data_IF_003343809534
#
_entry.id   IF_003343809534
#
_cell.length_a   1.000
_cell.length_b   1.000
_cell.length_c   1.000
_cell.angle_alpha   90.00
_cell.angle_beta   90.00
_cell.angle_gamma   90.00
#
_symmetry.space_group_name_H-M   'P 1'
#
loop_
_entity.id
_entity.type
_entity.pdbx_description
1 polymer ?
#
# COMPACT_ATOMS: atom_id res chain seq x y z
N UNK A 1 23.07 -22.38 1.45
CA UNK A 1 24.37 -21.22 0.70
C UNK A 1 24.08 -20.31 1.44
N UNK A 2 25.32 -20.00 2.35
CA UNK A 2 25.69 -19.11 3.18
C UNK A 2 25.58 -17.79 2.44
N UNK A 3 24.99 -16.62 2.77
CA UNK A 3 24.40 -15.47 2.17
C UNK A 3 26.24 -14.93 2.69
N UNK A 4 26.85 -14.46 1.26
CA UNK A 4 28.03 -13.83 1.63
C UNK A 4 27.80 -12.30 2.64
N UNK A 5 28.07 -11.78 3.44
CA UNK A 5 27.71 -10.82 4.01
C UNK A 5 28.78 -9.37 3.58
N UNK A 6 28.25 -8.97 2.79
CA UNK A 6 28.14 -7.34 2.35
C UNK A 6 29.35 -7.07 3.26
N UNK A 7 30.43 -6.35 3.27
CA UNK A 7 31.41 -6.07 4.30
C UNK A 7 30.87 -4.47 4.28
N UNK A 8 30.97 -3.90 5.40
CA UNK A 8 30.68 -2.44 5.60
C UNK A 8 31.57 -1.20 4.59
N UNK A 9 30.75 -0.93 3.55
CA UNK A 9 31.49 0.10 2.48
C UNK A 9 32.54 1.04 3.47
N UNK A 10 32.95 1.51 4.65
CA UNK A 10 33.85 1.85 5.48
C UNK A 10 34.80 0.91 6.28
N UNK A 11 34.93 0.05 5.62
CA UNK A 11 35.44 -1.26 6.56
C UNK A 11 37.17 -0.64 5.98
N UNK A 12 38.20 -0.40 6.98
CA UNK A 12 39.47 -0.12 6.50
C UNK A 12 40.12 -1.25 5.80
N UNK A 13 39.89 -2.69 5.91
CA UNK A 13 40.51 -3.74 5.61
C UNK A 13 39.54 -4.36 4.80
N UNK A 14 39.58 -4.62 3.72
CA UNK A 14 38.78 -5.85 2.82
C UNK A 14 39.28 -7.47 3.35
N UNK A 15 38.42 -8.25 3.06
CA UNK A 15 39.36 -9.50 2.58
C UNK A 15 40.54 -9.93 2.10
N UNK A 16 40.59 -8.71 0.59
CA UNK A 16 41.82 -8.88 0.08
C UNK A 16 42.94 -8.12 0.88
N UNK A 17 42.69 -6.91 1.28
CA UNK A 17 43.72 -6.36 2.50
C UNK A 17 44.11 -6.59 3.20
N UNK A 18 43.45 -7.56 3.68
CA UNK A 18 43.61 -8.86 5.34
C UNK A 18 44.38 -9.92 4.83
N UNK A 19 43.95 -10.16 3.57
CA UNK A 19 45.19 -11.19 2.38
C UNK A 19 46.42 -10.59 2.56
N UNK A 20 46.91 -10.04 1.94
CA UNK A 20 48.06 -9.22 1.68
C UNK A 20 48.46 -8.83 3.19
N UNK A 21 47.94 -8.44 4.20
CA UNK A 21 48.69 -8.02 5.25
C UNK A 21 49.06 -9.55 5.80
N UNK A 22 48.37 -10.38 5.66
CA UNK A 22 48.64 -11.67 6.26
C UNK A 22 50.04 -12.13 5.46
N UNK A 23 49.88 -12.48 4.33
CA UNK A 23 51.12 -12.77 3.28
C UNK A 23 52.44 -11.48 3.80
N UNK A 24 52.40 -10.42 4.05
CA UNK A 24 53.64 -9.80 4.40
C UNK A 24 54.37 -10.45 5.58
N UNK A 25 53.11 -11.00 6.71
CA UNK A 25 53.93 -11.82 8.11
C UNK A 25 54.56 -13.05 7.48
N UNK A 26 53.15 -14.01 6.98
CA UNK A 26 53.72 -15.29 6.62
C UNK A 26 54.71 -15.56 5.54
N UNK A 27 54.80 -14.88 4.49
CA UNK A 27 55.46 -15.21 3.25
C UNK A 27 56.44 -14.10 2.90
N UNK A 28 56.50 -12.85 3.17
CA UNK A 28 57.40 -12.10 3.30
C UNK A 28 58.25 -11.56 4.36
N UNK A 29 57.95 -12.02 5.59
CA UNK A 29 58.77 -12.00 6.56
C UNK A 29 59.22 -11.16 7.79
N UNK A 30 58.16 -10.28 7.03
CA UNK A 30 57.13 -8.93 8.17
C UNK A 30 57.64 -9.08 9.62
N UNK A 31 57.87 -8.60 10.62
CA UNK A 31 57.27 -8.14 11.90
C UNK A 31 55.97 -8.06 11.61
N UNK A 32 55.16 -8.27 12.87
CA UNK A 32 53.96 -8.10 12.79
C UNK A 32 53.95 -6.46 13.44
N UNK A 33 54.92 -5.66 14.15
CA UNK A 33 55.23 -4.06 14.00
C UNK A 33 55.20 -3.65 12.99
N UNK A 34 56.26 -3.50 12.00
CA UNK A 34 56.34 -3.10 10.93
C UNK A 34 54.84 -3.67 9.78
N UNK A 35 54.25 -4.98 9.92
CA UNK A 35 53.13 -5.06 9.09
C UNK A 35 51.93 -3.92 9.54
N UNK A 36 51.87 -4.06 10.82
CA UNK A 36 50.93 -3.12 11.27
C UNK A 36 50.92 -1.72 10.76
N UNK A 37 52.09 -0.82 10.92
CA UNK A 37 52.20 0.26 10.55
C UNK A 37 51.76 0.63 8.86
N UNK A 38 52.62 -0.73 8.15
CA UNK A 38 52.67 -0.38 6.71
C UNK A 38 50.90 -0.21 6.44
N UNK A 39 50.03 -1.10 7.09
CA UNK A 39 48.41 -1.15 7.02
C UNK A 39 47.95 0.05 7.99
N UNK A 40 48.26 0.47 8.74
CA UNK A 40 48.03 1.69 9.63
C UNK A 40 46.87 1.07 10.14
N UNK A 41 47.09 -0.84 11.00
CA UNK A 41 46.27 -0.73 12.16
C UNK A 41 46.83 -1.11 13.17
N UNK A 42 46.44 -1.44 14.34
CA UNK A 42 46.85 -1.98 15.52
C UNK A 42 47.38 -3.19 15.57
N UNK A 43 48.69 -3.55 15.94
CA UNK A 43 49.45 -4.64 15.85
C UNK A 43 48.52 -6.12 16.45
N UNK A 44 47.58 -6.10 17.60
CA UNK A 44 46.22 -6.77 17.54
C UNK A 44 45.16 -6.89 16.44
N UNK A 45 45.54 -6.36 15.64
CA UNK A 45 44.60 -6.54 14.33
C UNK A 45 45.33 -7.71 13.44
N UNK A 46 46.65 -7.38 13.39
CA UNK A 46 47.48 -7.84 12.53
C UNK A 46 47.48 -9.82 12.88
N UNK A 47 47.97 -9.73 13.98
CA UNK A 47 48.00 -11.58 15.25
C UNK A 47 46.73 -12.12 14.61
N UNK A 48 45.63 -11.08 15.04
CA UNK A 48 44.00 -11.55 15.06
C UNK A 48 43.90 -12.28 13.53
N UNK A 49 44.10 -12.00 12.64
CA UNK A 49 43.85 -12.17 11.11
C UNK A 49 44.56 -13.05 10.29
N UNK A 50 46.53 -13.29 11.21
CA UNK A 50 47.42 -14.24 10.74
C UNK A 50 46.44 -15.17 11.31
N UNK A 51 46.47 -15.51 13.01
CA UNK A 51 45.87 -16.88 13.60
C UNK A 51 44.66 -16.86 12.90
N UNK A 52 43.46 -16.49 12.84
CA UNK A 52 42.48 -16.82 11.93
C UNK A 52 42.59 -17.15 10.44
N UNK A 53 43.76 -17.00 9.96
CA UNK A 53 44.50 -17.65 8.46
C UNK A 53 44.81 -18.72 8.31
N UNK A 54 45.96 -19.06 9.62
CA UNK A 54 46.48 -20.06 10.50
C UNK A 54 45.57 -21.51 10.74
N UNK A 55 44.55 -20.85 11.02
CA UNK A 55 43.46 -21.35 11.53
C UNK A 55 42.33 -22.35 11.06
N UNK A 56 41.84 -21.18 9.57
CA UNK A 56 40.72 -21.35 8.67
C UNK A 56 40.95 -21.23 7.50
N UNK A 57 42.05 -20.89 6.79
CA UNK A 57 42.77 -20.20 5.66
C UNK A 57 42.09 -19.11 4.84
N UNK A 58 41.46 -19.06 3.65
CA UNK A 58 41.25 -17.55 3.26
C UNK A 58 39.45 -17.34 4.14
N UNK A 59 39.05 -18.59 4.34
CA UNK A 59 37.73 -18.25 5.49
C UNK A 59 37.58 -17.61 6.43
N UNK A 60 38.91 -17.37 6.87
CA UNK A 60 39.19 -16.85 8.14
C UNK A 60 39.56 -15.80 8.37
N UNK A 61 39.61 -14.94 6.72
CA UNK A 61 39.67 -13.55 6.49
C UNK A 61 38.26 -12.54 6.52
N UNK A 62 37.03 -13.64 6.43
CA UNK A 62 35.39 -13.02 6.56
C UNK A 62 35.18 -12.35 7.62
N UNK A 63 34.22 -11.34 8.09
CA UNK A 63 33.96 -11.14 8.86
C UNK A 63 33.13 -11.80 9.58
N UNK A 64 33.32 -12.33 10.99
CA UNK A 64 32.09 -13.03 11.63
C UNK A 64 31.21 -12.58 12.22
N UNK A 65 29.93 -12.90 12.34
CA UNK A 65 28.89 -12.07 13.19
C UNK A 65 29.18 -12.01 14.67
N UNK A 66 28.86 -10.84 14.52
CA UNK A 66 28.93 -9.94 16.25
C UNK A 66 28.02 -10.22 17.00
N UNK A 67 26.87 -11.27 16.55
CA UNK A 67 25.80 -11.63 17.23
C UNK A 67 26.20 -12.29 18.66
N UNK A 68 25.55 -12.52 20.34
CA UNK A 68 26.24 -13.16 21.41
C UNK A 68 25.86 -14.25 20.65
N UNK A 69 26.43 -15.27 21.16
CA UNK A 69 26.40 -16.73 21.30
C UNK A 69 25.27 -17.10 22.44
N UNK A 70 25.52 -16.42 23.31
CA UNK A 70 24.45 -16.73 24.33
C UNK A 70 23.60 -15.26 24.13
N UNK A 71 21.89 -15.25 25.09
CA UNK A 71 21.45 -14.34 24.64
C UNK A 71 20.97 -14.49 26.00
N UNK A 72 20.89 -13.90 27.46
CA UNK A 72 20.19 -14.30 28.73
C UNK A 72 18.79 -13.84 28.55
N UNK A 73 18.19 -12.61 28.45
CA UNK A 73 16.89 -11.67 27.65
C UNK A 73 16.36 -12.71 26.38
N UNK A 74 16.36 -13.40 25.75
CA UNK A 74 16.02 -14.01 24.82
C UNK A 74 14.75 -15.10 25.56
N UNK A 75 13.38 -14.38 24.63
CA UNK A 75 12.30 -15.01 25.04
C UNK A 75 12.17 -16.62 24.72
N UNK A 76 11.62 -17.19 25.62
CA UNK A 76 12.24 -18.69 25.12
C UNK A 76 11.53 -20.04 24.85
N UNK A 77 12.00 -20.25 24.11
CA UNK A 77 11.74 -21.13 22.75
C UNK A 77 9.75 -21.70 23.18
N UNK A 78 9.12 -22.12 24.41
CA UNK A 78 8.27 -22.58 24.31
C UNK A 78 7.29 -21.43 24.58
N UNK A 79 7.79 -20.04 24.90
CA UNK A 79 6.97 -19.16 24.77
C UNK A 79 6.44 -18.66 23.43
N UNK A 80 7.82 -18.70 22.56
CA UNK A 80 7.30 -18.93 21.13
C UNK A 80 6.52 -19.05 20.23
N UNK A 81 6.88 -20.94 20.77
CA UNK A 81 5.97 -21.93 20.39
C UNK A 81 4.33 -21.40 20.47
N UNK A 82 4.09 -20.90 21.96
CA UNK A 82 3.07 -21.05 22.53
C UNK A 82 2.26 -19.35 21.42
N UNK A 83 2.93 -18.75 21.54
CA UNK A 83 2.83 -17.21 20.61
C UNK A 83 2.44 -18.09 19.09
N UNK A 84 3.35 -18.55 18.53
CA UNK A 84 2.92 -19.18 16.81
C UNK A 84 1.64 -20.12 16.84
N UNK A 85 1.39 -20.40 18.08
CA UNK A 85 0.09 -21.78 17.86
C UNK A 85 -0.91 -20.60 17.86
N UNK A 86 -1.28 -19.85 19.09
CA UNK A 86 -2.52 -18.99 19.33
C UNK A 86 -2.55 -18.07 17.69
N UNK A 87 -1.33 -17.57 17.19
CA UNK A 87 -1.57 -16.88 15.83
C UNK A 87 -2.16 -17.87 14.35
N UNK A 88 -1.61 -18.98 14.45
CA UNK A 88 -2.20 -20.28 13.75
C UNK A 88 -3.44 -20.66 13.94
N UNK A 89 -3.44 -20.96 15.39
CA UNK A 89 -5.25 -21.54 15.39
C UNK A 89 -6.02 -20.39 16.06
N UNK A 90 -5.99 -19.50 16.26
CA UNK A 90 -6.98 -18.16 16.57
C UNK A 90 -7.06 -17.26 15.91
N UNK A 91 -5.81 -17.04 15.06
CA UNK A 91 -5.73 -15.77 13.86
C UNK A 91 -5.70 -14.53 14.61
N UNK A 92 -5.66 -14.05 15.84
CA UNK A 92 -5.48 -13.52 17.23
C UNK A 92 -4.30 -12.29 16.70
N UNK A 93 -4.53 -10.74 16.41
CA UNK A 93 -3.64 -9.92 16.68
C UNK A 93 -2.66 -10.01 18.16
N UNK A 94 -1.70 -9.36 17.78
CA UNK A 94 -0.64 -9.34 18.57
C UNK A 94 -0.66 -8.84 20.08
N UNK A 95 -1.79 -8.34 20.22
CA UNK A 95 -1.64 -7.16 21.55
C UNK A 95 -2.97 -8.34 22.29
N UNK A 96 -3.22 -9.15 21.41
CA UNK A 96 -4.34 -10.18 21.97
C UNK A 96 -3.83 -11.50 22.85
N UNK A 97 -2.48 -11.81 21.50
CA UNK A 97 -1.65 -12.51 22.14
C UNK A 97 -0.50 -12.13 23.11
N UNK A 98 -0.37 -11.23 23.36
CA UNK A 98 0.79 -10.37 24.29
C UNK A 98 -0.39 -10.87 26.32
N UNK A 99 -1.69 -10.42 25.99
CA UNK A 99 -2.35 -10.49 27.17
C UNK A 99 -2.49 -11.90 27.16
N UNK A 100 -3.00 -12.65 26.56
CA UNK A 100 -2.73 -14.03 27.03
C UNK A 100 -1.46 -15.01 27.02
N UNK A 101 -0.49 -14.47 26.77
CA UNK A 101 1.10 -15.20 27.32
C UNK A 101 1.53 -14.24 28.24
N UNK A 102 1.22 -13.43 28.69
CA UNK A 102 1.97 -12.36 29.59
C UNK A 102 3.30 -11.95 29.27
N UNK A 103 3.44 -11.66 27.73
CA UNK A 103 4.27 -10.65 27.54
C UNK A 103 4.32 -8.76 26.78
N UNK A 104 5.07 -8.46 26.24
CA UNK A 104 4.80 -6.97 25.61
C UNK A 104 4.38 -7.43 24.33
N UNK A 105 3.72 -6.64 23.56
CA UNK A 105 2.89 -7.10 22.22
C UNK A 105 4.36 -6.75 21.11
N UNK A 106 5.06 -5.67 21.32
CA UNK A 106 6.20 -5.52 20.53
C UNK A 106 7.00 -6.92 20.79
N UNK A 107 7.52 -8.25 21.79
CA UNK A 107 7.71 -8.97 21.31
C UNK A 107 7.15 -10.21 21.27
N UNK A 108 6.09 -10.12 20.98
CA UNK A 108 5.16 -10.74 20.26
C UNK A 108 5.18 -10.38 18.85
N UNK A 109 5.14 -9.51 18.43
CA UNK A 109 5.22 -8.84 16.97
C UNK A 109 6.69 -9.40 16.29
N UNK A 110 7.99 -8.34 17.23
CA UNK A 110 8.95 -9.88 16.41
C UNK A 110 8.70 -11.16 16.51
N UNK A 111 8.46 -11.82 17.02
CA UNK A 111 8.18 -13.39 16.93
C UNK A 111 7.81 -13.58 15.90
N UNK A 112 6.43 -13.23 15.83
CA UNK A 112 5.28 -13.24 14.98
C UNK A 112 6.36 -12.83 13.47
N UNK A 113 7.16 -11.70 13.32
CA UNK A 113 7.42 -11.13 12.34
C UNK A 113 8.72 -12.54 11.72
N UNK A 114 9.83 -12.65 13.01
CA UNK A 114 10.81 -13.77 12.66
C UNK A 114 10.04 -15.31 11.84
N UNK A 115 8.68 -15.56 12.29
CA UNK A 115 8.24 -16.98 11.92
C UNK A 115 7.28 -16.19 10.73
N UNK A 116 7.79 -15.59 9.71
CA UNK A 116 6.74 -14.76 9.10
C UNK A 116 5.75 -14.62 8.91
N UNK A 117 4.79 -14.34 10.42
CA UNK A 117 3.62 -14.49 10.46
C UNK A 117 3.13 -13.12 11.18
N UNK A 118 4.08 -12.09 10.45
CA UNK A 118 3.61 -10.62 11.35
C UNK A 118 2.67 -10.02 10.86
N UNK A 119 1.83 -10.12 9.55
CA UNK A 119 0.61 -9.17 9.37
C UNK A 119 -0.42 -10.95 9.35
N UNK A 120 -1.80 -10.92 9.90
CA UNK A 120 -2.82 -11.78 9.67
C UNK A 120 -3.28 -11.31 8.13
N UNK A 121 -3.01 -12.28 7.28
CA UNK A 121 -2.97 -12.19 5.94
C UNK A 121 -4.75 -11.99 5.91
N UNK A 122 -5.24 -11.61 5.18
CA UNK A 122 -6.97 -11.14 5.06
C UNK A 122 -7.22 -12.15 3.98
N UNK A 123 -7.59 -13.67 4.33
CA UNK A 123 -7.85 -14.18 3.20
C UNK A 123 -9.19 -13.95 2.64
N UNK A 124 -9.30 -14.18 1.23
CA UNK A 124 -10.78 -14.04 0.99
C UNK A 124 -11.70 -14.99 1.86
N UNK A 125 -12.89 -14.53 2.33
CA UNK A 125 -13.86 -15.04 3.41
C UNK A 125 -14.41 -16.38 3.30
N UNK A 126 -14.85 -16.52 1.76
CA UNK A 126 -15.45 -17.95 0.80
C UNK A 126 -14.54 -18.72 1.16
N UNK A 127 -13.09 -18.43 0.53
CA UNK A 127 -12.16 -19.73 0.14
C UNK A 127 -11.41 -19.87 1.37
N UNK A 128 -10.38 -18.56 1.91
CA UNK A 128 -9.42 -18.27 2.74
C UNK A 128 -8.44 -18.27 2.29
N UNK A 129 -8.70 -18.13 0.06
CA UNK A 129 -7.00 -17.97 -0.28
C UNK A 129 -6.85 -16.59 0.05
N UNK A 130 -4.97 -16.74 -0.49
CA UNK A 130 -4.70 -14.87 -0.20
C UNK A 130 -5.62 -14.18 -1.02
N UNK A 131 -5.70 -12.72 -0.94
CA UNK A 131 -5.88 -12.02 -1.93
C UNK A 131 -5.20 -11.39 -2.64
N UNK A 132 -5.60 -12.13 -4.08
CA UNK A 132 -4.27 -11.59 -4.76
C UNK A 132 -4.50 -10.23 -5.42
N UNK A 133 -3.56 -9.55 -5.13
CA UNK A 133 -3.74 -8.36 -5.87
C UNK A 133 -3.31 -8.38 -7.28
N UNK A 134 -4.06 -7.54 -8.18
CA UNK A 134 -3.69 -7.28 -9.39
C UNK A 134 -3.72 -6.04 -9.99
N UNK A 135 -3.17 -5.63 -10.97
CA UNK A 135 -3.39 -4.24 -11.76
C UNK A 135 -2.96 -4.99 -12.67
N UNK A 136 -3.67 -3.89 -13.91
CA UNK A 136 -3.46 -3.74 -15.32
C UNK A 136 -2.17 -3.12 -15.76
N UNK A 137 -2.28 -3.72 -17.64
CA UNK A 137 -0.65 -2.90 -17.59
C UNK A 137 -0.69 -1.83 -18.04
N UNK A 138 -2.10 -1.63 -18.67
CA UNK A 138 -1.94 -0.40 -19.48
C UNK A 138 -3.29 0.63 -18.50
N UNK A 139 -3.81 1.76 -19.07
CA UNK A 139 -4.74 2.53 -18.79
C UNK A 139 -5.87 2.32 -19.59
N UNK A 140 -7.27 2.52 -19.00
CA UNK A 140 -8.07 2.21 -19.67
C UNK A 140 -8.48 0.31 -19.90
N UNK A 141 -7.47 -0.54 -19.98
CA UNK A 141 -7.74 -1.91 -19.85
C UNK A 141 -9.22 -1.96 -18.65
N UNK A 142 -9.38 -1.57 -17.88
CA UNK A 142 -9.94 -1.60 -16.73
C UNK A 142 -10.26 -0.37 -15.91
N UNK A 143 -11.59 0.22 -15.76
CA UNK A 143 -12.26 1.12 -14.95
C UNK A 143 -13.59 0.47 -13.90
N UNK A 144 -12.50 0.88 -13.13
CA UNK A 144 -13.62 0.71 -11.46
C UNK A 144 -14.61 1.57 -11.11
N UNK A 145 -15.89 1.01 -11.34
CA UNK A 145 -16.97 1.89 -11.36
C UNK A 145 -18.21 1.52 -9.86
N UNK A 146 -18.51 2.29 -9.27
CA UNK A 146 -19.28 2.68 -7.56
C UNK A 146 -19.61 3.74 -7.34
N UNK A 147 -20.70 3.53 -6.04
CA UNK A 147 -21.49 4.63 -6.34
C UNK A 147 -21.23 4.67 -4.75
N UNK A 148 -20.97 5.63 -3.97
CA UNK A 148 -20.81 6.12 -2.34
C UNK A 148 -21.86 7.12 -2.00
N UNK A 149 -22.63 6.45 -1.05
CA UNK A 149 -24.01 6.82 -0.51
C UNK A 149 -23.54 7.49 0.65
N UNK A 150 -23.53 9.14 1.12
CA UNK A 150 -22.74 9.69 2.25
C UNK A 150 -24.56 10.49 2.89
N UNK A 151 -24.66 10.67 4.01
CA UNK A 151 -25.32 11.25 4.17
C UNK A 151 -25.50 13.10 3.65
N UNK A 152 -26.46 13.77 3.71
CA UNK A 152 -26.95 15.05 3.07
C UNK A 152 -26.41 16.28 4.41
N UNK A 153 -26.09 17.07 4.18
CA UNK A 153 -25.83 18.60 5.36
C UNK A 153 -26.87 19.51 5.04
N UNK A 154 -27.78 19.61 6.13
CA UNK A 154 -29.05 20.78 6.51
C UNK A 154 -28.04 21.92 6.52
N UNK A 155 -28.80 23.31 5.89
CA UNK A 155 -28.20 24.22 5.50
C UNK A 155 -27.84 24.71 7.19
N UNK A 156 -27.03 25.69 7.25
CA UNK A 156 -26.37 26.28 8.59
C UNK A 156 -25.89 24.73 9.49
N UNK A 157 -25.37 23.67 8.85
CA UNK A 157 -24.68 22.19 9.40
C UNK A 157 -25.45 21.02 10.15
N UNK A 158 -24.91 20.34 9.96
CA UNK A 158 -25.81 18.96 10.66
C UNK A 158 -25.52 18.79 12.60
N UNK A 159 -25.33 17.75 13.06
CA UNK A 159 -25.32 17.91 14.49
C UNK A 159 -23.73 18.07 14.61
N UNK A 160 -22.45 17.89 13.92
CA UNK A 160 -21.15 18.39 13.40
C UNK A 160 -21.17 19.33 14.12
N UNK A 161 -21.81 20.44 13.48
CA UNK A 161 -21.57 21.73 13.96
C UNK A 161 -22.40 22.69 14.79
N UNK A 162 -23.84 21.87 14.99
CA UNK A 162 -24.62 22.30 16.13
C UNK A 162 -25.01 21.73 17.40
N UNK A 163 -23.68 20.45 17.07
CA UNK A 163 -23.84 19.33 18.69
C UNK A 163 -25.14 18.30 18.29
N UNK A 164 -24.76 17.37 18.91
CA UNK A 164 -25.77 16.13 19.37
C UNK A 164 -27.29 16.79 20.20
N UNK A 165 -28.69 16.81 19.83
CA UNK A 165 -29.90 16.79 19.87
C UNK A 165 -30.07 18.69 20.02
N UNK A 166 -29.43 18.74 18.61
CA UNK A 166 -29.43 20.74 18.72
C UNK A 166 -31.66 20.76 18.08
N UNK A 167 -32.23 21.30 18.92
CA UNK A 167 -33.38 21.31 18.55
C UNK A 167 -34.08 22.77 17.82
N UNK A 168 -32.85 24.11 18.05
CA UNK A 168 -33.48 25.17 17.70
C UNK A 168 -33.78 25.48 15.95
N UNK A 169 -33.45 26.89 15.53
CA UNK A 169 -34.18 27.18 14.19
C UNK A 169 -32.79 26.50 13.77
N UNK A 170 -33.66 26.02 12.40
CA UNK A 170 -32.75 25.04 11.58
C UNK A 170 -32.46 23.77 11.72
N UNK A 171 -33.13 23.22 12.89
CA UNK A 171 -33.05 22.00 13.11
C UNK A 171 -33.73 20.71 12.00
N UNK A 172 -32.74 19.97 11.60
CA UNK A 172 -32.94 18.94 10.87
C UNK A 172 -34.54 18.05 11.35
N UNK A 173 -35.50 18.40 11.59
CA UNK A 173 -36.80 17.70 11.64
C UNK A 173 -37.28 16.90 10.18
N UNK A 174 -36.25 17.53 9.17
CA UNK A 174 -36.74 16.93 7.58
C UNK A 174 -35.17 16.33 7.21
N UNK A 175 -35.59 15.09 7.30
CA UNK A 175 -34.35 14.02 6.81
C UNK A 175 -33.73 14.85 5.85
N UNK A 176 -32.76 15.54 5.83
CA UNK A 176 -32.30 16.03 4.25
C UNK A 176 -31.19 14.96 3.40
N UNK A 177 -31.55 13.59 3.51
CA UNK A 177 -31.68 12.69 2.91
C UNK A 177 -30.10 12.41 2.50
N UNK A 178 -29.81 11.88 0.96
CA UNK A 178 -28.65 11.29 0.51
C UNK A 178 -27.78 12.21 -0.12
N UNK A 179 -26.95 12.13 -0.18
CA UNK A 179 -26.19 12.18 -1.63
C UNK A 179 -25.05 11.04 -2.16
N UNK A 180 -25.10 10.96 -3.14
CA UNK A 180 -24.73 9.70 -4.07
C UNK A 180 -23.48 10.25 -5.20
N UNK A 181 -22.21 9.60 -4.62
CA UNK A 181 -21.08 10.01 -5.32
C UNK A 181 -20.61 8.92 -6.75
N UNK A 182 -21.29 9.05 -7.71
CA UNK A 182 -20.44 8.36 -8.62
C UNK A 182 -19.39 8.16 -8.83
N UNK A 183 -18.97 7.34 -9.05
CA UNK A 183 -16.41 6.94 -9.04
C UNK A 183 -16.59 6.23 -10.53
N UNK A 184 -15.58 6.40 -11.03
CA UNK A 184 -14.82 5.99 -12.17
C UNK A 184 -13.61 5.68 -11.91
N UNK A 185 -12.82 5.14 -12.14
CA UNK A 185 -11.54 4.82 -11.55
C UNK A 185 -10.28 4.15 -12.24
N UNK A 186 -9.27 4.33 -13.10
CA UNK A 186 -8.70 3.37 -14.01
C UNK A 186 -7.78 2.69 -13.10
N UNK A 187 -7.81 1.29 -13.80
CA UNK A 187 -6.68 0.46 -12.24
C UNK A 187 -5.75 1.17 -12.41
N UNK A 188 -4.87 0.96 -13.56
CA UNK A 188 -3.85 1.37 -13.57
C UNK A 188 -3.11 2.38 -13.03
N UNK A 189 -3.56 3.71 -13.48
CA UNK A 189 -2.95 4.93 -13.13
C UNK A 189 -3.62 5.47 -11.60
N UNK A 190 -4.73 4.98 -11.11
CA UNK A 190 -5.75 5.33 -10.42
C UNK A 190 -6.33 6.64 -10.50
N UNK A 191 -6.28 7.59 -12.00
CA UNK A 191 -7.03 8.23 -12.53
C UNK A 191 -8.43 8.11 -12.22
N UNK A 192 -9.44 9.62 -11.63
CA UNK A 192 -10.37 9.17 -11.30
C UNK A 192 -11.15 10.15 -12.02
N UNK A 193 -12.34 9.99 -12.18
CA UNK A 193 -13.60 10.92 -12.52
C UNK A 193 -14.75 10.62 -11.26
N UNK A 194 -14.95 11.82 -10.93
CA UNK A 194 -16.52 11.32 -10.13
C UNK A 194 -17.31 12.50 -9.98
N UNK A 195 -18.51 12.68 -9.56
CA UNK A 195 -19.95 13.20 -9.70
C UNK A 195 -20.59 13.14 -8.69
N UNK A 196 -21.16 13.90 -7.79
CA UNK A 196 -22.11 14.18 -6.85
C UNK A 196 -23.64 14.00 -7.40
N UNK A 197 -24.59 13.19 -7.30
CA UNK A 197 -26.03 12.83 -7.66
C UNK A 197 -26.82 12.77 -6.48
N UNK A 198 -28.20 13.13 -6.68
CA UNK A 198 -29.17 13.04 -5.28
C UNK A 198 -29.74 11.80 -5.52
N UNK A 199 -29.22 10.71 -6.54
CA UNK A 199 -29.78 9.24 -6.92
C UNK A 199 -29.15 8.28 -7.48
N UNK A 200 -29.02 7.23 -7.05
CA UNK A 200 -27.98 6.07 -7.78
C UNK A 200 -29.04 5.33 -8.72
N UNK A 201 -29.83 6.23 -9.94
CA UNK A 201 -30.91 5.43 -10.06
C UNK A 201 -30.06 4.96 -11.97
N UNK A 202 -30.62 4.55 -12.30
CA UNK A 202 -30.22 3.43 -13.92
C UNK A 202 -30.07 4.73 -15.06
N UNK A 203 -30.88 6.04 -15.28
CA UNK A 203 -30.69 6.72 -16.00
C UNK A 203 -29.40 7.78 -15.48
N UNK A 204 -29.17 7.94 -14.28
CA UNK A 204 -28.66 8.90 -13.72
C UNK A 204 -26.76 8.42 -14.05
N UNK A 205 -26.55 6.65 -13.76
CA UNK A 205 -25.45 5.68 -13.55
C UNK A 205 -24.96 5.80 -15.54
N UNK A 206 -26.12 5.58 -16.30
CA UNK A 206 -25.95 5.77 -17.94
C UNK A 206 -25.65 7.24 -18.07
N UNK A 207 -26.28 8.15 -17.69
CA UNK A 207 -25.26 9.24 -17.80
C UNK A 207 -24.00 9.78 -17.45
N UNK A 208 -23.77 9.41 -16.14
CA UNK A 208 -22.19 9.64 -15.59
C UNK A 208 -21.35 8.83 -16.48
N UNK A 209 -21.77 7.63 -16.78
CA UNK A 209 -20.45 6.91 -17.69
C UNK A 209 -20.32 7.19 -18.82
N UNK A 210 -21.45 7.80 -19.71
CA UNK A 210 -21.37 8.16 -20.70
C UNK A 210 -20.23 9.80 -20.75
N UNK A 211 -20.40 10.53 -19.67
CA UNK A 211 -20.07 11.63 -19.13
C UNK A 211 -18.25 11.40 -19.19
N UNK A 212 -18.17 9.85 -18.08
CA UNK A 212 -16.76 9.76 -17.54
C UNK A 212 -15.99 8.90 -18.53
N UNK A 213 -16.84 8.21 -19.63
CA UNK A 213 -15.73 7.67 -20.75
C UNK A 213 -15.34 8.66 -21.82
N UNK A 214 -16.21 9.88 -22.06
CA UNK A 214 -15.53 11.43 -22.57
C UNK A 214 -14.86 11.78 -21.82
N UNK A 215 -14.53 12.10 -20.76
CA UNK A 215 -13.66 12.52 -20.26
C UNK A 215 -12.29 11.68 -19.83
N UNK A 216 -12.16 10.27 -19.99
CA UNK A 216 -11.02 9.97 -19.73
C UNK A 216 -10.50 9.77 -21.41
N UNK A 217 -11.51 10.01 -22.62
CA UNK A 217 -10.85 10.00 -23.65
C UNK A 217 -10.07 10.92 -24.11
N UNK A 218 -10.61 12.36 -23.39
CA UNK A 218 -9.64 13.85 -23.61
C UNK A 218 -8.34 13.77 -23.03
N UNK A 219 -8.28 12.72 -21.86
CA UNK A 219 -7.04 12.00 -21.18
C UNK A 219 -6.32 11.30 -22.05
N UNK A 220 -6.95 11.12 -23.10
CA UNK A 220 -6.17 10.05 -24.07
C UNK A 220 -6.35 8.60 -23.41
N UNK A 221 -7.44 8.15 -22.43
CA UNK A 221 -7.62 6.88 -22.19
C UNK A 221 -9.05 6.00 -22.84
N UNK A 222 -8.56 5.33 -24.33
CA UNK A 222 -9.87 4.06 -24.53
C UNK A 222 -10.27 3.48 -23.31
N UNK A 223 -11.58 3.19 -22.94
CA UNK A 223 -12.28 2.34 -21.77
C UNK A 223 -12.27 0.96 -22.51
N UNK A 224 -11.79 -0.04 -22.35
CA UNK A 224 -12.13 -1.23 -22.73
C UNK A 224 -12.82 -1.96 -22.14
N UNK A 225 -12.86 -2.18 -20.92
CA UNK A 225 -13.72 -2.81 -19.51
C UNK A 225 -14.30 -1.65 -18.31
N UNK A 226 -15.32 -2.15 -18.44
CA UNK A 226 -15.81 -1.33 -16.64
C UNK A 226 -16.64 -2.22 -15.99
N UNK A 227 -15.50 -2.48 -14.76
CA UNK A 227 -16.19 -3.50 -13.70
C UNK A 227 -17.20 -2.69 -12.53
N UNK A 228 -18.28 -3.19 -12.38
CA UNK A 228 -19.25 -2.23 -11.58
C UNK A 228 -19.28 -3.76 -10.23
N UNK A 229 -19.97 -3.47 -9.12
CA UNK A 229 -20.67 -4.58 -8.70
C UNK A 229 -21.98 -4.90 -8.88
N UNK A 230 -22.76 -5.59 -8.21
CA UNK A 230 -24.00 -5.91 -8.65
C UNK A 230 -25.18 -5.07 -8.44
N UNK A 231 -25.13 -4.06 -8.46
CA UNK A 231 -26.01 -2.87 -8.24
C UNK A 231 -26.86 -2.73 -9.01
N UNK A 232 -28.28 -2.26 -8.70
CA UNK A 232 -29.83 -2.42 -9.27
C UNK A 232 -29.45 -1.56 -11.00
N UNK A 233 -28.65 -0.39 -10.85
CA UNK A 233 -28.40 0.61 -11.61
C UNK A 233 -27.55 0.06 -12.82
N UNK A 234 -26.55 -0.77 -12.30
CA UNK A 234 -25.39 -1.71 -13.41
C UNK A 234 -26.16 -2.69 -14.23
N UNK A 235 -27.34 -3.32 -13.66
CA UNK A 235 -27.85 -4.50 -14.11
C UNK A 235 -28.97 -3.98 -15.26
N UNK A 236 -29.22 -2.15 -15.17
CA UNK A 236 -30.34 -1.97 -16.29
C UNK A 236 -30.06 -2.27 -17.89
N UNK A 237 -30.90 -1.79 -18.64
CA UNK A 237 -30.51 -2.17 -19.97
C UNK A 237 -29.94 -1.04 -20.38
N UNK A 238 -30.62 0.16 -19.80
CA UNK A 238 -29.53 1.85 -20.12
C UNK A 238 -28.12 1.83 -19.51
N UNK A 239 -27.58 1.10 -18.52
CA UNK A 239 -26.66 1.02 -18.41
C UNK A 239 -25.42 0.27 -19.16
N UNK A 240 -26.10 -1.04 -19.75
CA UNK A 240 -25.88 -1.93 -20.91
C UNK A 240 -25.21 -1.25 -22.17
N UNK A 241 -26.26 -0.33 -22.49
CA UNK A 241 -26.87 0.65 -23.96
C UNK A 241 -25.66 1.53 -23.77
N UNK A 242 -25.76 2.11 -22.69
CA UNK A 242 -24.47 3.41 -22.23
C UNK A 242 -22.75 3.20 -22.49
N UNK A 243 -22.02 1.60 -21.83
CA UNK A 243 -21.51 1.05 -21.60
C UNK A 243 -21.30 0.48 -23.36
N UNK A 244 -21.96 0.20 -23.91
CA UNK A 244 -21.85 -0.36 -25.29
C UNK A 244 -21.84 1.30 -26.42
N UNK A 245 -22.44 1.99 -26.47
CA UNK A 245 -22.32 3.39 -27.08
C UNK A 245 -20.57 3.53 -26.83
N UNK A 246 -19.93 3.34 -26.36
CA UNK A 246 -18.64 3.99 -25.71
C UNK A 246 -17.83 2.43 -25.76
N UNK A 247 -18.00 1.16 -26.84
CA UNK A 247 -17.10 0.51 -27.12
C UNK A 247 -17.05 0.17 -25.65
N UNK A 248 -17.03 -0.23 -24.44
CA UNK A 248 -16.79 -0.33 -23.29
C UNK A 248 -17.72 -2.11 -22.59
N UNK A 249 -16.68 -3.01 -22.23
CA UNK A 249 -16.98 -4.01 -22.32
C UNK A 249 -17.43 -4.27 -20.70
N UNK A 250 -18.72 -4.49 -20.51
CA UNK A 250 -19.15 -4.60 -19.26
C UNK A 250 -18.69 -5.69 -18.16
N UNK A 251 -18.15 -5.58 -17.37
CA UNK A 251 -17.79 -6.93 -16.00
C UNK A 251 -18.23 -6.66 -15.18
N UNK A 252 -18.86 -7.64 -14.26
CA UNK A 252 -19.38 -7.84 -12.73
C UNK A 252 -18.08 -8.30 -12.01
N UNK A 253 -18.40 -7.71 -10.68
CA UNK A 253 -17.75 -8.38 -9.41
C UNK A 253 -18.44 -9.89 -9.63
N UNK A 254 -17.56 -11.08 -9.21
CA UNK A 254 -18.46 -12.14 -8.42
C UNK A 254 -18.84 -11.95 -7.14
N UNK A 255 -20.12 -12.23 -6.88
CA UNK A 255 -21.14 -12.59 -5.98
C UNK A 255 -19.93 -12.74 -4.46
N UNK A 256 -20.39 -12.12 -3.77
CA UNK A 256 -19.59 -12.12 -2.13
C UNK A 256 -18.00 -11.81 -2.05
N UNK A 257 -17.72 -11.85 -3.20
CA UNK A 257 -16.01 -11.18 -3.16
C UNK A 257 -16.05 -9.64 -3.74
N UNK A 258 -16.05 -8.70 -2.82
CA UNK A 258 -16.16 -7.32 -3.17
C UNK A 258 -14.26 -6.74 -3.19
N UNK A 259 -13.82 -7.79 -2.97
CA UNK A 259 -12.57 -7.41 -3.07
C UNK A 259 -11.61 -6.70 -4.58
N UNK A 260 -12.43 -8.01 -5.07
CA UNK A 260 -12.05 -7.45 -6.62
C UNK A 260 -12.52 -5.84 -7.11
N UNK A 261 -13.60 -4.97 -6.59
CA UNK A 261 -13.46 -3.87 -6.53
C UNK A 261 -12.24 -2.53 -5.88
N UNK A 262 -11.66 -3.58 -4.86
CA UNK A 262 -11.09 -2.67 -3.77
C UNK A 262 -10.28 -1.21 -4.24
N UNK A 263 -10.13 -1.13 -5.73
CA UNK A 263 -9.21 0.08 -5.85
C UNK A 263 -10.10 1.49 -5.46
N UNK A 264 -11.46 1.07 -6.08
CA UNK A 264 -12.72 2.24 -6.30
C UNK A 264 -12.83 2.28 -4.57
N UNK A 265 -13.06 1.01 -4.09
CA UNK A 265 -13.23 1.16 -2.30
C UNK A 265 -12.48 1.74 -1.76
N UNK A 266 -10.98 1.90 -1.99
CA UNK A 266 -9.94 2.39 -1.38
C UNK A 266 -9.68 3.75 -1.59
N UNK A 267 -10.53 4.67 -2.83
CA UNK A 267 -10.67 5.53 -3.14
C UNK A 267 -11.35 6.41 -2.41
N UNK A 268 -12.85 5.76 -1.77
CA UNK A 268 -14.00 6.06 -1.09
C UNK A 268 -13.38 6.34 0.11
N UNK A 269 -12.89 5.51 0.61
CA UNK A 269 -12.15 5.60 1.97
C UNK A 269 -11.42 7.11 2.31
N UNK A 270 -10.10 7.02 1.28
CA UNK A 270 -9.43 8.64 0.75
C UNK A 270 -10.72 9.31 0.77
N UNK A 271 -11.71 9.29 0.25
CA UNK A 271 -12.88 10.35 -0.10
C UNK A 271 -13.34 10.83 1.40
N UNK A 272 -13.51 10.08 2.04
CA UNK A 272 -14.39 10.23 3.48
C UNK A 272 -13.39 10.60 4.22
N UNK A 273 -12.52 10.24 4.66
CA UNK A 273 -11.08 10.86 5.06
C UNK A 273 -10.76 12.14 5.16
N UNK A 274 -10.62 12.44 3.70
CA UNK A 274 -9.57 13.75 3.42
C UNK A 274 -10.63 14.98 2.95
N UNK A 275 -11.60 13.90 2.55
CA UNK A 275 -12.67 15.67 1.77
C UNK A 275 -14.31 15.48 2.58
N UNK A 276 -14.61 14.25 2.88
CA UNK A 276 -16.56 14.43 3.16
C UNK A 276 -16.42 14.99 4.65
N UNK A 277 -15.18 14.11 5.28
CA UNK A 277 -15.57 14.05 6.90
C UNK A 277 -14.02 14.90 7.36
N UNK A 278 -13.09 15.63 6.92
CA UNK A 278 -12.30 16.09 7.12
C UNK A 278 -12.57 17.29 8.38
N UNK A 279 -13.56 17.97 8.07
CA UNK A 279 -14.29 19.11 8.99
C UNK A 279 -15.58 19.32 9.39
N UNK A 280 -16.30 19.68 10.05
CA UNK A 280 -17.61 20.11 10.13
C UNK A 280 -18.47 20.74 9.18
N UNK A 281 -18.70 20.38 7.82
CA UNK A 281 -19.35 21.05 6.76
C UNK A 281 -20.83 22.02 7.15
N UNK A 282 -20.82 23.50 6.88
CA UNK A 282 -22.14 24.09 6.85
C UNK A 282 -23.16 23.87 6.11
N UNK A 283 -23.35 23.40 4.92
CA UNK A 283 -24.29 22.77 3.66
C UNK A 283 -23.77 21.64 3.16
N UNK A 284 -24.61 21.34 2.28
CA UNK A 284 -24.06 20.68 1.00
C UNK A 284 -23.39 21.49 -0.14
N UNK A 285 -23.62 22.41 0.19
CA UNK A 285 -23.26 23.49 -0.91
C UNK A 285 -21.46 23.69 -1.10
N UNK A 286 -21.57 24.37 0.47
CA UNK A 286 -20.34 24.54 0.58
C UNK A 286 -18.98 23.02 0.66
N UNK A 287 -19.56 21.63 0.94
CA UNK A 287 -18.82 20.54 0.51
C UNK A 287 -18.99 20.51 -1.03
N UNK A 288 -19.79 20.49 -1.63
CA UNK A 288 -19.60 20.06 -3.32
C UNK A 288 -18.81 21.03 -3.74
N UNK A 289 -18.22 22.70 -3.19
CA UNK A 289 -17.32 23.47 -3.65
C UNK A 289 -16.12 22.90 -3.95
N UNK A 290 -16.32 22.16 -2.50
CA UNK A 290 -14.63 21.54 -1.94
C UNK A 290 -14.20 20.02 -2.70
N UNK A 291 -15.35 19.53 -3.21
CA UNK A 291 -15.21 18.33 -4.09
C UNK A 291 -14.58 18.74 -5.03
N UNK A 292 -14.38 19.62 -5.62
CA UNK A 292 -13.70 19.42 -6.87
C UNK A 292 -12.07 20.08 -6.97
N UNK A 293 -12.39 20.22 -5.67
CA UNK A 293 -10.44 20.54 -5.46
C UNK A 293 -9.83 19.25 -5.00
N UNK A 294 -10.71 18.91 -4.37
CA UNK A 294 -10.35 17.29 -3.49
C UNK A 294 -9.31 16.50 -4.94
N UNK A 295 -10.68 16.47 -5.60
CA UNK A 295 -10.32 15.19 -6.89
C UNK A 295 -9.11 16.04 -8.06
N UNK A 296 -9.20 17.37 -8.07
CA UNK A 296 -7.88 17.75 -8.88
C UNK A 296 -6.79 17.35 -7.78
N UNK A 297 -6.72 17.98 -6.57
CA UNK A 297 -5.76 17.69 -5.41
C UNK A 297 -5.46 15.90 -5.46
N UNK A 298 -6.61 14.72 -5.52
CA UNK A 298 -6.14 13.65 -6.00
C UNK A 298 -5.59 13.23 -7.45
N UNK A 299 -5.65 14.29 -7.95
CA UNK A 299 -5.11 13.21 -9.30
C UNK A 299 -4.19 13.65 -9.88
N UNK A 300 -3.59 15.06 -9.59
CA UNK A 300 -2.72 15.95 -9.79
C UNK A 300 -1.59 16.01 -8.79
N UNK A 301 -1.31 16.01 -7.22
CA UNK A 301 -0.84 16.56 -6.16
C UNK A 301 -0.85 15.21 -5.12
N UNK A 302 -1.43 14.31 -5.14
CA UNK A 302 -1.27 13.26 -4.35
C UNK A 302 -0.60 12.30 -4.54
N UNK A 303 0.40 11.81 -3.69
CA UNK A 303 1.31 11.03 -3.70
C UNK A 303 0.30 9.57 -3.89
N UNK A 304 0.60 8.15 -4.47
CA UNK A 304 0.04 7.21 -3.91
C UNK A 304 1.31 5.94 -3.97
N UNK A 305 1.47 5.38 -2.79
CA UNK A 305 1.86 4.60 -2.36
C UNK A 305 2.08 3.09 -3.82
N UNK A 306 0.77 2.77 -4.02
CA UNK A 306 0.60 1.79 -5.47
C UNK A 306 1.23 2.33 -6.58
N UNK A 307 1.32 3.68 -6.36
CA UNK A 307 2.36 4.16 -7.73
C UNK A 307 3.45 4.64 -7.31
N UNK A 308 4.22 3.86 -6.36
CA UNK A 308 5.62 4.48 -6.15
C UNK A 308 6.25 5.81 -5.81
N UNK A 309 4.99 6.49 -4.89
CA UNK A 309 4.84 8.00 -4.69
C UNK A 309 4.48 9.04 -5.63
N UNK A 310 4.19 8.52 -6.87
CA UNK A 310 3.91 9.02 -8.29
C UNK A 310 1.72 9.51 -8.13
N UNK A 311 1.87 10.82 -8.65
CA UNK A 311 0.49 11.17 -8.51
C UNK A 311 0.07 10.23 -9.61
N UNK A 312 -1.83 9.98 -9.84
CA UNK A 312 -2.10 9.55 -11.24
C UNK A 312 -1.62 10.03 -12.39
N UNK A 313 -1.76 11.51 -12.59
CA UNK A 313 -1.44 12.34 -13.68
C UNK A 313 -0.02 12.01 -14.33
N UNK A 314 1.08 12.36 -13.22
CA UNK A 314 2.06 11.49 -13.22
C UNK A 314 2.63 10.09 -14.36
N UNK A 315 1.58 9.43 -13.32
CA UNK A 315 1.44 7.84 -13.79
C UNK A 315 1.12 8.06 -14.63
N UNK A 316 0.08 8.38 -15.47
CA UNK A 316 -0.89 8.37 -16.48
C UNK A 316 0.62 8.99 -17.87
N UNK A 317 1.37 10.07 -17.82
CA UNK A 317 2.30 10.87 -18.70
C UNK A 317 3.01 9.97 -19.06
N UNK A 318 3.49 8.86 -18.12
CA UNK A 318 4.57 7.84 -18.17
C UNK A 318 4.22 6.81 -19.35
N UNK A 319 2.66 6.85 -19.70
CA UNK A 319 2.92 5.94 -20.74
C UNK A 319 2.14 6.85 -21.94
N UNK A 320 1.88 8.26 -22.13
CA UNK A 320 2.25 8.95 -23.37
C UNK A 320 3.30 9.30 -23.80
N UNK A 321 4.79 9.27 -23.52
CA UNK A 321 5.67 9.27 -23.46
C UNK A 321 6.27 7.95 -23.77
N UNK A 322 5.72 7.00 -23.66
CA UNK A 322 6.06 5.62 -24.33
C UNK A 322 5.21 4.73 -25.83
N UNK A 323 4.15 5.72 -26.23
CA UNK A 323 3.62 5.47 -27.36
C UNK A 323 4.56 5.64 -28.61
N UNK A 324 5.09 4.91 -29.30
CA UNK A 324 5.64 4.79 -30.68
C UNK A 324 5.03 6.13 -31.33
N UNK A 325 5.74 7.09 -31.47
CA UNK A 325 4.89 8.06 -32.65
C UNK A 325 4.60 7.13 -34.39
N UNK A 326 3.59 6.62 -33.85
CA UNK A 326 2.55 6.27 -35.40
C UNK A 326 2.44 7.03 -36.13
N UNK A 327 3.61 7.23 -36.92
CA UNK A 327 3.53 8.00 -38.05
C UNK A 327 2.05 8.83 -38.51
N UNK A 328 1.62 10.16 -38.34
CA UNK A 328 0.93 10.95 -39.05
C UNK A 328 0.87 10.84 -40.96
#
# INVERSE_FOLDING_TARGET
MAHARTQHPNAPLTPEGRRRMVACVLEDGWTIEATAERFQVDAKTVRKWRDRYLAEGDAGLFDRSSRPHRSPNATPKHVCDRVVKLRRKRRWGAERIAQRVGIAGSTVQRILHAEGLGRLDRGDRATAAPVRRYQRERPGELIHVDVKKIAGIPEGGGWRVRGRGYTGEGSPTRQVGYRYIHTALDDRTRLVYSEIHHDEQATTAAAFWARAAAWFAEHGIACERVLTDNGSCYRSGLWHRACAATGTVVKKTRPRRPQTNGKVERFHRILLEEWAYIRPWRSDSQRQVGYQRFLHFYNHHRPHGALRWSTPTDTLATFKDNLPLAHI
#
